data_IF_619416155026
#
_entry.id   IF_619416155026
#
_cell.length_a   1.000
_cell.length_b   1.000
_cell.length_c   1.000
_cell.angle_alpha   90.00
_cell.angle_beta   90.00
_cell.angle_gamma   90.00
#
_symmetry.space_group_name_H-M   'P 1'
#
loop_
_entity.id
_entity.type
_entity.pdbx_description
1 polymer ?
#
# COMPACT_ATOMS: atom_id res chain seq x y z
N UNK A 1 -5.29 -77.95 83.58
CA UNK A 1 -4.94 -79.31 82.60
C UNK A 1 -5.69 -78.26 81.09
N UNK A 2 -5.45 -77.72 80.76
CA UNK A 2 -5.77 -76.92 79.20
C UNK A 2 -6.88 -77.68 78.18
N UNK A 3 -8.40 -77.45 78.33
CA UNK A 3 -8.76 -78.22 77.83
C UNK A 3 -8.41 -78.79 76.03
N UNK A 4 -8.84 -79.62 75.53
CA UNK A 4 -8.37 -80.34 74.52
C UNK A 4 -9.14 -79.45 73.34
N UNK A 5 -9.97 -79.41 73.42
CA UNK A 5 -11.27 -78.46 72.63
C UNK A 5 -10.38 -76.80 72.23
N UNK A 6 -9.76 -76.04 73.21
CA UNK A 6 -9.52 -74.79 72.92
C UNK A 6 -7.85 -74.89 72.12
N UNK A 7 -7.45 -75.73 71.96
CA UNK A 7 -6.14 -75.95 71.11
C UNK A 7 -6.91 -75.89 69.42
N UNK A 8 -8.01 -76.61 69.20
CA UNK A 8 -8.22 -77.16 67.92
C UNK A 8 -8.88 -75.89 67.03
N UNK A 9 -9.56 -75.12 68.01
CA UNK A 9 -10.31 -73.57 67.48
C UNK A 9 -9.49 -72.76 67.41
N UNK A 10 -7.92 -72.44 68.10
CA UNK A 10 -7.16 -71.65 67.57
C UNK A 10 -6.45 -71.92 66.30
N UNK A 11 -5.83 -73.24 66.35
CA UNK A 11 -5.66 -74.11 65.11
C UNK A 11 -6.17 -73.56 64.02
N UNK A 12 -7.92 -73.76 63.62
CA UNK A 12 -8.77 -73.30 62.59
C UNK A 12 -8.72 -71.57 61.94
N UNK A 13 -9.04 -70.65 63.46
CA UNK A 13 -8.70 -69.54 62.94
C UNK A 13 -7.51 -69.16 62.82
N UNK A 14 -6.26 -70.17 63.05
CA UNK A 14 -4.57 -69.88 62.30
C UNK A 14 -4.82 -70.09 60.99
N UNK A 15 -5.35 -71.55 60.72
CA UNK A 15 -5.66 -71.77 59.64
C UNK A 15 -6.02 -70.88 58.31
N UNK A 16 -7.34 -70.31 58.69
CA UNK A 16 -7.90 -69.48 57.80
C UNK A 16 -7.29 -68.11 57.98
N UNK A 17 -6.68 -67.65 58.80
CA UNK A 17 -5.75 -66.35 58.84
C UNK A 17 -4.72 -66.44 57.88
N UNK A 18 -4.22 -68.08 57.38
CA UNK A 18 -3.01 -68.01 56.85
C UNK A 18 -3.65 -67.98 55.39
N UNK A 19 -4.69 -68.66 55.06
CA UNK A 19 -5.24 -69.02 54.37
C UNK A 19 -5.89 -67.08 53.14
N UNK A 20 -6.57 -66.56 54.21
CA UNK A 20 -6.62 -64.95 53.76
C UNK A 20 -5.40 -64.27 53.85
N UNK A 21 -4.32 -64.16 54.03
CA UNK A 21 -2.99 -63.65 53.58
C UNK A 21 -2.54 -64.41 52.56
N UNK A 22 -2.38 -65.87 52.31
CA UNK A 22 -2.13 -66.34 50.82
C UNK A 22 -3.13 -65.44 49.78
N UNK A 23 -4.51 -65.82 50.05
CA UNK A 23 -5.29 -65.04 48.82
C UNK A 23 -4.76 -63.45 48.66
N UNK A 24 -4.34 -62.52 49.64
CA UNK A 24 -4.31 -61.34 49.70
C UNK A 24 -2.77 -61.40 49.11
N UNK A 25 -1.85 -62.24 49.18
CA UNK A 25 -0.51 -62.14 48.76
C UNK A 25 -0.27 -62.55 46.92
N UNK A 26 -1.59 -63.29 46.94
CA UNK A 26 -2.17 -63.83 45.12
C UNK A 26 -2.12 -62.49 44.50
N UNK A 27 -2.88 -61.63 45.31
CA UNK A 27 -3.34 -60.04 44.75
C UNK A 27 -2.68 -58.90 44.49
N UNK A 28 -1.21 -59.33 45.71
CA UNK A 28 -0.62 -58.34 45.65
C UNK A 28 0.99 -58.11 44.72
N UNK A 29 1.18 -59.74 44.45
CA UNK A 29 2.05 -60.36 43.92
C UNK A 29 1.94 -60.07 42.67
N UNK A 30 2.12 -59.25 41.48
CA UNK A 30 2.56 -59.24 40.17
C UNK A 30 1.00 -58.75 39.74
N UNK A 31 1.00 -57.46 38.66
CA UNK A 31 -0.50 -57.10 38.51
C UNK A 31 -0.88 -58.86 37.31
N UNK A 32 -1.98 -59.23 37.70
CA UNK A 32 -2.37 -60.15 37.40
C UNK A 32 -2.59 -59.77 35.77
N UNK A 33 -2.21 -60.68 34.77
CA UNK A 33 -1.96 -60.65 33.41
C UNK A 33 -3.30 -59.73 32.73
N UNK A 34 -4.29 -59.87 33.24
CA UNK A 34 -5.39 -59.24 32.96
C UNK A 34 -5.35 -57.81 33.50
N UNK A 35 -4.93 -56.86 34.35
CA UNK A 35 -4.64 -55.74 35.05
C UNK A 35 -3.26 -54.89 34.69
N UNK A 36 -2.46 -55.97 33.82
CA UNK A 36 -1.54 -55.52 33.15
C UNK A 36 -1.92 -54.72 31.52
N UNK A 37 -2.62 -56.40 30.98
CA UNK A 37 -3.25 -55.99 30.22
C UNK A 37 -4.40 -54.79 29.60
N UNK A 38 -5.27 -54.40 30.81
CA UNK A 38 -6.27 -53.39 30.69
C UNK A 38 -5.31 -51.97 30.92
N UNK A 39 -4.25 -51.92 31.83
CA UNK A 39 -3.25 -51.07 31.44
C UNK A 39 -3.07 -50.31 30.17
N UNK A 40 -2.53 -51.78 30.00
CA UNK A 40 -1.50 -51.20 28.19
C UNK A 40 -3.18 -50.92 27.25
N UNK A 41 -4.07 -51.29 27.32
CA UNK A 41 -5.17 -51.29 26.85
C UNK A 41 -5.94 -49.71 27.15
N UNK A 42 -5.59 -49.31 28.43
CA UNK A 42 -5.80 -47.84 28.76
C UNK A 42 -4.93 -46.62 28.05
N UNK A 43 -3.59 -46.82 28.09
CA UNK A 43 -2.42 -46.74 27.50
C UNK A 43 -2.81 -46.50 25.67
N UNK A 44 -3.06 -47.81 25.20
CA UNK A 44 -3.39 -47.55 23.92
C UNK A 44 -4.83 -46.70 23.82
N UNK A 45 -5.22 -46.73 24.24
CA UNK A 45 -6.84 -45.84 23.86
C UNK A 45 -6.40 -44.39 24.15
N UNK A 46 -5.47 -43.72 25.25
CA UNK A 46 -4.74 -42.30 25.55
C UNK A 46 -4.09 -41.94 24.32
N UNK A 47 -3.31 -43.25 23.59
CA UNK A 47 -2.26 -42.61 22.44
C UNK A 47 -3.39 -42.33 21.30
N UNK A 48 -4.16 -42.64 21.33
CA UNK A 48 -5.33 -42.34 20.41
C UNK A 48 -5.80 -41.08 20.09
N UNK A 49 -6.40 -41.09 21.60
CA UNK A 49 -7.38 -40.15 21.84
C UNK A 49 -6.28 -38.74 21.72
N UNK A 50 -4.86 -39.00 21.90
CA UNK A 50 -4.17 -37.76 21.82
C UNK A 50 -3.80 -37.52 20.38
N UNK A 51 -3.59 -38.52 19.87
CA UNK A 51 -3.83 -38.57 18.00
C UNK A 51 -4.81 -38.01 17.72
N UNK A 52 -5.54 -37.70 17.97
CA UNK A 52 -6.97 -37.30 17.56
C UNK A 52 -7.29 -35.46 17.83
N UNK A 53 -6.63 -35.86 18.78
CA UNK A 53 -6.79 -33.85 19.86
C UNK A 53 -5.85 -33.60 19.24
N UNK A 54 -4.59 -33.68 18.47
CA UNK A 54 -3.53 -33.52 18.27
C UNK A 54 -3.86 -32.88 16.68
N UNK A 55 -4.44 -33.90 16.17
CA UNK A 55 -5.32 -33.38 14.25
C UNK A 55 -5.84 -32.50 14.45
N UNK A 56 -6.94 -32.55 15.87
CA UNK A 56 -8.01 -31.59 15.52
C UNK A 56 -7.82 -29.98 15.55
N UNK A 57 -6.74 -30.49 16.53
CA UNK A 57 -6.10 -28.86 17.06
C UNK A 57 -5.13 -28.06 15.87
N UNK A 58 -4.16 -29.34 15.08
CA UNK A 58 -3.28 -28.39 14.16
C UNK A 58 -4.76 -28.27 12.68
N UNK A 59 -5.81 -29.00 12.75
CA UNK A 59 -6.75 -28.24 12.11
C UNK A 59 -7.42 -27.21 12.11
N UNK A 60 -7.63 -27.02 13.44
CA UNK A 60 -8.59 -25.74 14.00
C UNK A 60 -7.92 -24.43 14.05
N UNK A 61 -6.33 -24.54 14.39
CA UNK A 61 -5.18 -23.44 14.37
C UNK A 61 -4.16 -23.60 13.66
N UNK A 62 -3.92 -24.37 12.98
CA UNK A 62 -3.18 -24.38 11.52
C UNK A 62 -4.07 -24.25 10.09
N UNK A 63 -3.14 -24.23 9.14
CA UNK A 63 -3.77 -23.75 7.27
C UNK A 63 -2.24 -24.80 6.73
N UNK A 64 -2.69 -25.19 6.36
CA UNK A 64 -2.17 -26.16 4.80
C UNK A 64 -1.68 -24.96 3.98
N UNK A 65 -0.01 -24.65 3.87
CA UNK A 65 0.82 -24.38 3.04
C UNK A 65 0.12 -23.50 1.69
N UNK A 66 -1.06 -24.28 0.90
CA UNK A 66 -1.54 -23.56 -0.11
C UNK A 66 -2.60 -23.19 0.62
N UNK A 67 -3.21 -23.21 1.53
CA UNK A 67 -4.39 -22.23 2.02
C UNK A 67 -3.81 -20.58 2.76
N UNK A 68 -2.21 -21.31 3.39
CA UNK A 68 -2.16 -19.60 3.83
C UNK A 68 -1.52 -18.87 2.23
N UNK A 69 -1.27 -19.75 1.61
CA UNK A 69 -0.46 -18.80 0.31
C UNK A 69 -1.80 -18.04 -0.29
N UNK A 70 -3.11 -19.12 -0.11
CA UNK A 70 -4.58 -18.50 -0.65
C UNK A 70 -4.58 -17.60 0.40
N UNK A 71 -5.08 -17.24 1.44
CA UNK A 71 -5.25 -16.20 2.55
C UNK A 71 -4.35 -15.02 2.33
N UNK A 72 -3.05 -15.02 2.13
CA UNK A 72 -1.87 -14.19 1.98
C UNK A 72 -2.64 -13.55 0.62
N UNK A 73 -2.79 -14.31 -0.58
CA UNK A 73 -3.65 -13.37 -1.75
C UNK A 73 -4.74 -12.61 -1.22
N UNK A 74 -5.88 -13.15 -0.10
CA UNK A 74 -7.16 -12.30 -0.09
C UNK A 74 -6.66 -11.02 0.74
N UNK A 75 -5.63 -11.35 1.90
CA UNK A 75 -5.19 -10.15 2.85
C UNK A 75 -4.00 -9.44 2.63
N UNK A 76 -3.50 -8.56 1.34
CA UNK A 76 -2.27 -7.87 1.28
C UNK A 76 -2.17 -6.45 1.85
N UNK A 77 -1.90 -6.65 3.18
CA UNK A 77 -1.19 -4.94 3.98
C UNK A 77 0.22 -5.19 3.71
N UNK A 78 0.66 -4.69 2.66
CA UNK A 78 1.85 -4.57 2.44
C UNK A 78 3.08 -4.70 1.89
N UNK A 79 2.27 -5.70 0.58
CA UNK A 79 3.46 -6.30 -0.70
C UNK A 79 2.37 -6.09 -1.80
N UNK A 80 2.49 -5.30 -2.58
CA UNK A 80 1.85 -4.92 -3.87
C UNK A 80 1.86 -6.01 -4.73
N UNK A 81 1.19 -7.10 -4.99
CA UNK A 81 1.01 -7.90 -6.09
C UNK A 81 2.29 -7.76 -7.23
N UNK A 82 3.14 -8.29 -8.20
CA UNK A 82 3.91 -8.21 -9.25
C UNK A 82 2.81 -7.70 -10.07
N UNK A 83 3.05 -6.20 -11.00
CA UNK A 83 2.09 -5.67 -11.77
C UNK A 83 1.17 -4.45 -10.59
N UNK A 84 1.15 -4.77 -9.42
CA UNK A 84 -0.01 -3.53 -9.14
C UNK A 84 1.39 -2.29 -8.53
N UNK A 85 2.68 -2.54 -8.28
CA UNK A 85 3.63 -1.91 -7.38
C UNK A 85 4.74 -1.24 -8.50
N UNK A 86 4.46 -1.43 -9.92
CA UNK A 86 5.30 -1.22 -11.13
C UNK A 86 4.17 -1.30 -12.16
N UNK A 87 4.24 -0.23 -12.69
CA UNK A 87 3.51 0.17 -13.97
C UNK A 87 3.35 -0.68 -15.24
N UNK A 88 3.37 -2.06 -15.27
CA UNK A 88 3.42 -3.24 -15.34
C UNK A 88 4.70 -2.81 -16.69
N UNK A 89 5.13 -2.26 -16.68
CA UNK A 89 5.94 -1.53 -18.07
C UNK A 89 7.66 -1.94 -17.61
N UNK A 90 8.27 -3.23 -18.27
CA UNK A 90 9.68 -3.26 -18.05
C UNK A 90 10.06 -2.32 -19.95
N UNK A 91 11.35 -1.56 -19.36
CA UNK A 91 11.96 -0.88 -19.93
C UNK A 91 10.82 0.39 -20.57
N UNK A 92 10.77 1.32 -19.66
CA UNK A 92 9.18 2.54 -20.11
C UNK A 92 10.20 3.47 -21.21
N UNK A 93 11.70 3.43 -20.80
CA UNK A 93 12.37 4.54 -21.40
C UNK A 93 12.24 3.57 -22.91
N UNK A 94 12.94 2.77 -23.24
CA UNK A 94 12.73 2.52 -24.93
C UNK A 94 11.76 1.98 -25.34
N UNK A 95 10.68 1.72 -25.12
CA UNK A 95 9.19 1.31 -25.32
C UNK A 95 9.19 2.59 -26.41
N UNK A 96 8.99 2.39 -27.97
CA UNK A 96 8.47 3.29 -29.20
C UNK A 96 7.05 2.98 -29.08
N UNK A 97 6.21 3.45 -28.90
CA UNK A 97 4.57 4.04 -28.90
C UNK A 97 4.64 4.14 -30.66
N UNK A 98 4.09 2.99 -31.33
CA UNK A 98 4.29 3.42 -32.61
C UNK A 98 2.34 3.18 -33.38
N UNK A 99 1.55 2.82 -32.43
CA UNK A 99 0.39 2.30 -32.96
C UNK A 99 -0.80 2.74 -31.55
N UNK A 100 -2.01 3.40 -31.49
CA UNK A 100 -2.75 3.34 -30.52
C UNK A 100 -2.72 5.04 -30.41
N UNK A 101 -3.76 5.38 -29.59
CA UNK A 101 -4.16 6.71 -29.36
C UNK A 101 -3.28 7.19 -27.96
N UNK A 102 -2.10 8.18 -27.66
CA UNK A 102 -1.66 8.71 -26.63
C UNK A 102 -2.59 9.37 -25.31
N UNK A 103 -2.25 8.62 -24.16
CA UNK A 103 -2.78 9.26 -23.44
C UNK A 103 -1.71 9.83 -22.53
N UNK A 104 -1.87 11.22 -21.83
CA UNK A 104 -1.09 11.91 -20.58
C UNK A 104 -1.29 11.76 -19.30
N UNK A 105 -0.36 10.66 -18.79
CA UNK A 105 -0.66 10.09 -17.49
C UNK A 105 -0.44 11.55 -16.31
N UNK A 106 -1.05 11.31 -15.30
CA UNK A 106 -0.81 12.18 -13.94
C UNK A 106 -0.53 11.56 -12.68
N UNK A 107 0.72 12.34 -12.27
CA UNK A 107 0.65 11.50 -10.83
C UNK A 107 0.69 12.25 -9.59
N UNK A 108 -0.27 12.06 -8.61
CA UNK A 108 -0.60 12.10 -7.38
C UNK A 108 0.51 12.55 -6.50
N UNK A 109 0.02 13.17 -5.35
CA UNK A 109 1.42 13.04 -4.42
C UNK A 109 1.85 11.74 -3.91
N UNK A 110 0.75 11.04 -3.76
CA UNK A 110 1.01 9.60 -3.24
C UNK A 110 1.40 9.03 -3.94
N UNK A 111 2.22 9.09 -4.90
CA UNK A 111 2.54 8.55 -6.38
C UNK A 111 1.85 7.76 -7.23
N UNK A 112 0.29 7.70 -6.99
CA UNK A 112 -1.16 7.22 -7.47
C UNK A 112 -0.72 8.05 -9.29
N UNK A 113 -0.76 6.76 -10.38
CA UNK A 113 -0.62 7.16 -11.75
C UNK A 113 -2.51 7.31 -11.89
N UNK A 114 -2.65 8.29 -12.42
CA UNK A 114 -3.87 8.42 -13.37
C UNK A 114 -3.90 9.66 -14.80
N UNK A 115 -5.20 9.63 -14.82
CA UNK A 115 -5.12 10.77 -16.00
C UNK A 115 -6.60 12.14 -15.50
N UNK A 116 -5.69 13.50 -15.95
CA UNK A 116 -6.89 14.29 -15.97
C UNK A 116 -7.92 14.22 -16.69
N UNK A 117 -8.89 14.05 -16.89
CA UNK A 117 -10.54 14.26 -17.38
C UNK A 117 -11.10 15.62 -17.27
N UNK A 118 -10.50 16.34 -18.79
CA UNK A 118 -11.41 17.53 -19.33
C UNK A 118 -12.72 17.34 -19.94
N UNK A 119 -13.75 17.44 -19.17
CA UNK A 119 -15.16 16.98 -19.47
C UNK A 119 -16.16 17.70 -18.67
N UNK A 120 -17.34 18.83 -19.38
CA UNK A 120 -17.97 18.62 -18.58
C UNK A 120 -18.79 18.10 -17.58
N UNK A 121 -18.81 16.69 -18.08
CA UNK A 121 -19.45 16.03 -16.98
C UNK A 121 -18.91 15.34 -15.74
N UNK A 122 -17.38 16.10 -15.65
CA UNK A 122 -17.03 15.78 -14.65
C UNK A 122 -16.58 16.75 -13.78
N UNK A 123 -16.22 18.06 -14.27
CA UNK A 123 -16.19 19.22 -14.09
C UNK A 123 -17.50 20.11 -13.42
N UNK A 124 -17.56 20.90 -12.40
CA UNK A 124 -18.72 21.83 -11.93
C UNK A 124 -18.02 23.24 -11.88
N UNK A 125 -18.83 23.99 -11.66
CA UNK A 125 -18.39 25.43 -10.87
C UNK A 125 -17.43 26.03 -12.31
N UNK A 126 -17.87 26.00 -13.77
CA UNK A 126 -17.16 26.84 -14.92
C UNK A 126 -17.36 27.90 -14.71
N UNK A 127 -16.40 29.15 -14.60
CA UNK A 127 -16.12 30.16 -14.74
C UNK A 127 -15.60 30.63 -15.73
N UNK A 128 -15.18 32.41 -15.82
CA UNK A 128 -13.77 32.97 -16.47
C UNK A 128 -12.96 32.83 -15.75
N UNK A 129 -11.44 32.62 -16.07
CA UNK A 129 -10.30 32.55 -15.39
C UNK A 129 -9.70 33.86 -14.81
N UNK A 130 -10.36 35.09 -15.66
CA UNK A 130 -9.35 36.65 -16.25
C UNK A 130 -10.08 37.12 -14.34
N UNK A 131 -11.12 36.42 -13.85
CA UNK A 131 -11.08 36.89 -12.45
C UNK A 131 -10.67 36.77 -11.35
N UNK A 132 -9.83 35.27 -11.73
CA UNK A 132 -8.78 34.97 -10.43
C UNK A 132 -7.47 34.89 -10.86
N UNK A 133 -7.00 35.25 -12.10
CA UNK A 133 -5.44 35.45 -12.35
C UNK A 133 -5.51 36.68 -13.26
N UNK A 134 -4.55 36.83 -12.80
CA UNK A 134 -4.29 38.60 -13.12
C UNK A 134 -3.34 38.19 -14.78
N UNK A 135 -3.94 38.82 -15.83
CA UNK A 135 -3.09 38.67 -17.62
C UNK A 135 -2.07 39.33 -16.93
N UNK A 136 -1.79 40.61 -16.49
CA UNK A 136 -0.86 41.91 -16.44
C UNK A 136 0.20 41.37 -15.72
N UNK A 137 -0.14 39.64 -14.54
CA UNK A 137 1.26 39.35 -14.20
C UNK A 137 1.64 38.18 -15.24
N UNK A 138 0.94 37.61 -15.64
CA UNK A 138 1.80 36.72 -16.70
C UNK A 138 2.56 37.50 -17.84
N UNK A 139 2.19 38.66 -17.82
CA UNK A 139 3.26 39.08 -19.01
C UNK A 139 4.51 39.93 -18.22
N UNK A 140 4.80 39.62 -16.92
CA UNK A 140 6.07 40.11 -15.87
C UNK A 140 6.91 38.56 -15.99
N UNK A 141 6.08 37.42 -16.16
CA UNK A 141 7.53 36.28 -16.19
C UNK A 141 8.28 36.00 -16.74
N UNK A 142 9.38 35.87 -16.37
CA UNK A 142 10.36 35.58 -17.00
C UNK A 142 11.37 34.64 -17.78
N UNK A 143 11.12 34.05 -18.46
CA UNK A 143 11.82 33.29 -18.94
C UNK A 143 13.04 33.03 -19.36
N UNK A 144 13.63 32.22 -18.05
CA UNK A 144 14.95 32.18 -17.30
C UNK A 144 15.83 30.43 -17.93
N UNK A 145 17.05 30.98 -18.28
CA UNK A 145 18.05 29.82 -18.92
C UNK A 145 18.87 29.48 -17.36
N UNK A 146 18.80 28.01 -16.69
CA UNK A 146 19.67 27.82 -15.59
C UNK A 146 19.99 26.45 -15.70
N UNK A 147 20.98 25.99 -14.58
CA UNK A 147 21.15 24.66 -14.22
C UNK A 147 21.38 24.10 -13.11
N UNK A 148 21.01 22.85 -12.62
CA UNK A 148 20.51 22.87 -11.84
C UNK A 148 21.77 22.11 -11.14
N UNK A 149 22.04 22.22 -9.61
CA UNK A 149 23.25 22.56 -8.60
C UNK A 149 23.82 21.17 -8.81
N UNK A 150 23.12 20.04 -8.34
CA UNK A 150 23.27 18.64 -8.32
C UNK A 150 23.98 18.58 -9.91
N UNK A 151 23.86 19.05 -11.35
CA UNK A 151 24.32 18.86 -12.40
C UNK A 151 25.58 20.01 -12.20
N UNK A 152 25.39 20.55 -12.04
CA UNK A 152 27.01 21.82 -11.57
C UNK A 152 28.06 21.15 -10.79
N UNK A 153 27.24 20.48 -9.61
CA UNK A 153 28.68 20.12 -8.89
C UNK A 153 28.92 18.84 -9.13
N UNK A 154 28.04 17.71 -9.98
CA UNK A 154 28.78 16.43 -10.82
C UNK A 154 29.58 16.66 -11.85
N UNK A 155 29.33 18.22 -12.74
CA UNK A 155 30.12 18.07 -14.20
C UNK A 155 30.53 19.25 -14.17
N UNK A 156 30.58 20.43 -14.07
CA UNK A 156 30.86 21.39 -13.18
C UNK A 156 30.68 21.97 -14.44
N UNK A 157 31.33 22.68 -15.65
CA UNK A 157 31.19 23.63 -16.77
C UNK A 157 30.50 22.72 -17.77
N UNK A 158 30.39 21.21 -17.94
CA UNK A 158 29.66 20.33 -18.88
C UNK A 158 28.30 20.41 -18.40
N UNK A 159 27.81 21.25 -17.03
CA UNK A 159 26.48 20.76 -16.44
C UNK A 159 25.21 21.53 -17.51
N UNK A 160 24.36 20.68 -17.97
CA UNK A 160 23.42 20.95 -18.80
C UNK A 160 22.70 22.49 -18.65
N UNK A 161 22.31 22.95 -19.83
CA UNK A 161 21.69 24.82 -19.27
C UNK A 161 20.72 23.71 -19.76
N UNK A 162 19.34 24.39 -19.10
CA UNK A 162 17.87 24.55 -19.00
C UNK A 162 17.21 25.93 -19.17
N UNK A 163 15.91 25.34 -19.90
CA UNK A 163 15.20 26.80 -19.98
C UNK A 163 13.96 26.67 -19.26
N UNK A 164 13.24 27.13 -18.43
CA UNK A 164 12.28 27.27 -17.72
C UNK A 164 11.74 28.44 -17.28
N UNK A 165 11.24 28.89 -15.77
CA UNK A 165 10.90 29.79 -14.96
C UNK A 165 11.25 29.31 -13.50
N UNK A 166 11.13 30.49 -12.75
CA UNK A 166 11.19 29.90 -10.91
C UNK A 166 9.81 30.15 -10.61
N UNK A 167 9.56 29.33 -9.54
CA UNK A 167 8.43 29.25 -8.94
C UNK A 167 7.89 30.17 -8.22
N UNK A 168 9.21 30.70 -7.38
CA UNK A 168 9.05 31.99 -6.36
C UNK A 168 8.48 32.96 -7.36
N UNK A 169 9.67 33.13 -8.65
CA UNK A 169 8.95 34.36 -9.06
C UNK A 169 7.77 34.50 -9.61
N UNK A 170 6.95 33.17 -9.87
CA UNK A 170 5.57 33.05 -10.25
C UNK A 170 4.75 33.69 -9.22
N UNK A 171 4.81 32.84 -8.06
CA UNK A 171 3.84 33.30 -6.74
C UNK A 171 4.16 34.41 -5.91
N UNK A 172 5.37 35.60 -6.28
CA UNK A 172 5.94 36.41 -5.91
C UNK A 172 5.23 37.63 -6.74
N UNK A 173 4.69 37.28 -7.80
CA UNK A 173 3.56 37.59 -9.17
C UNK A 173 2.34 37.42 -9.11
N UNK A 174 1.61 36.70 -7.96
CA UNK A 174 0.35 36.33 -8.13
C UNK A 174 -0.42 35.03 -8.79
N UNK A 175 1.13 34.26 -9.27
CA UNK A 175 0.45 33.34 -10.38
C UNK A 175 0.71 31.99 -9.37
N UNK A 176 0.82 31.97 -7.93
CA UNK A 176 1.40 30.86 -6.95
C UNK A 176 -0.15 29.46 -7.45
N UNK A 177 -1.19 29.70 -8.09
CA UNK A 177 -2.24 29.00 -9.14
C UNK A 177 -1.57 28.29 -9.88
N UNK A 178 -0.41 28.53 -10.16
CA UNK A 178 0.17 27.53 -11.15
C UNK A 178 1.75 27.11 -10.96
N UNK A 179 2.32 26.88 -9.32
CA UNK A 179 2.98 26.32 -8.15
C UNK A 179 2.76 25.30 -8.04
N UNK A 180 3.70 24.65 -7.75
CA UNK A 180 3.63 23.44 -6.93
C UNK A 180 4.47 23.57 -5.34
N UNK A 181 3.71 23.13 -4.12
CA UNK A 181 4.49 23.38 -2.85
C UNK A 181 4.53 22.61 -2.34
N UNK A 182 5.93 22.35 -1.39
CA UNK A 182 6.48 21.84 -0.82
C UNK A 182 5.76 21.13 0.62
N UNK A 183 6.24 20.54 1.68
CA UNK A 183 5.49 20.38 3.03
C UNK A 183 5.68 21.44 4.13
N UNK A 184 6.32 22.49 3.55
CA UNK A 184 6.20 23.73 4.14
C UNK A 184 5.55 24.59 3.95
N UNK A 185 4.98 24.60 2.54
CA UNK A 185 4.20 25.28 2.04
C UNK A 185 5.03 26.31 1.14
N UNK A 186 6.25 26.43 0.77
CA UNK A 186 6.93 26.89 0.14
C UNK A 186 7.08 26.61 -1.18
N UNK A 187 6.78 27.31 -2.44
CA UNK A 187 7.18 27.06 -4.05
C UNK A 187 8.18 26.53 -4.56
N UNK A 188 8.18 24.83 -4.77
CA UNK A 188 8.71 24.36 -5.29
C UNK A 188 8.73 23.71 -6.69
N UNK A 189 8.02 24.04 -7.29
CA UNK A 189 7.99 23.45 -8.85
C UNK A 189 6.86 24.42 -9.18
N UNK A 190 6.32 24.36 -11.10
CA UNK A 190 5.64 24.52 -11.91
C UNK A 190 4.70 23.72 -12.22
N UNK A 191 3.15 23.98 -12.26
CA UNK A 191 2.85 23.47 -13.12
C UNK A 191 2.43 23.80 -14.63
N UNK A 192 4.09 23.70 -15.19
CA UNK A 192 3.41 24.66 -17.02
C UNK A 192 2.43 23.41 -17.52
N UNK A 193 1.84 22.35 -17.22
CA UNK A 193 1.18 22.25 -18.05
C UNK A 193 -0.44 22.80 -17.97
N UNK A 194 -0.80 23.53 -16.86
CA UNK A 194 -1.96 24.70 -16.40
C UNK A 194 -1.33 26.10 -16.79
N UNK A 195 -0.08 26.19 -16.27
CA UNK A 195 0.68 27.12 -17.37
C UNK A 195 0.46 27.76 -18.89
N UNK A 196 0.04 26.74 -19.64
CA UNK A 196 0.40 26.38 -21.00
C UNK A 196 -0.91 27.01 -21.37
N UNK A 197 -2.06 26.79 -20.41
CA UNK A 197 -3.29 27.11 -20.64
C UNK A 197 -3.63 28.46 -20.37
N UNK A 198 -2.92 29.35 -19.66
CA UNK A 198 -2.83 30.15 -19.33
C UNK A 198 -1.97 31.38 -20.90
N UNK A 199 -0.78 30.59 -20.50
CA UNK A 199 0.05 31.38 -22.12
C UNK A 199 -1.30 31.64 -23.18
N UNK A 200 -1.60 30.36 -23.53
CA UNK A 200 -2.95 30.51 -24.69
C UNK A 200 -3.73 31.59 -24.74
N UNK A 201 -4.81 31.71 -23.40
CA UNK A 201 -5.15 33.32 -23.01
C UNK A 201 -4.62 34.54 -23.02
N UNK A 202 -3.54 34.89 -23.00
CA UNK A 202 -2.11 35.39 -23.03
C UNK A 202 -2.12 35.72 -24.65
N UNK A 203 -2.19 35.32 -25.20
CA UNK A 203 -1.88 34.88 -26.67
C UNK A 203 -3.23 35.62 -27.04
N UNK A 204 -4.41 34.94 -26.63
CA UNK A 204 -5.85 35.70 -27.01
C UNK A 204 -5.69 37.09 -26.59
N UNK A 205 -5.35 37.79 -25.28
CA UNK A 205 -5.84 39.05 -25.27
C UNK A 205 -4.69 39.85 -25.93
N UNK A 206 -3.55 39.63 -26.54
CA UNK A 206 -2.99 40.34 -26.93
C UNK A 206 -3.37 40.11 -28.46
N UNK A 207 -3.57 39.71 -28.90
CA UNK A 207 -4.60 39.69 -30.52
C UNK A 207 -5.74 40.41 -30.51
N UNK A 208 -6.90 40.62 -29.22
CA UNK A 208 -7.63 41.10 -29.16
C UNK A 208 -7.29 42.93 -28.93
N UNK A 209 -6.16 43.19 -28.34
CA UNK A 209 -5.51 44.42 -28.48
C UNK A 209 -4.87 44.61 -29.80
N UNK A 210 -3.76 43.76 -30.16
CA UNK A 210 -3.72 44.11 -31.79
C UNK A 210 -4.56 44.42 -33.05
N UNK A 211 -5.79 44.19 -32.68
CA UNK A 211 -7.22 44.62 -33.72
C UNK A 211 -7.92 45.58 -32.82
N UNK A 212 -7.82 46.10 -31.55
CA UNK A 212 -8.36 47.46 -31.36
C UNK A 212 -7.61 48.42 -32.21
N UNK A 213 -6.21 48.51 -31.77
CA UNK A 213 -5.02 48.98 -32.05
C UNK A 213 -5.05 48.94 -33.66
N UNK A 214 -5.26 48.09 -34.46
CA UNK A 214 -5.72 48.29 -35.77
C UNK A 214 -6.66 49.32 -36.27
N UNK A 215 -8.14 49.26 -34.90
CA UNK A 215 -8.92 49.89 -35.62
C UNK A 215 -8.77 51.54 -35.82
N UNK A 216 -7.89 51.70 -34.36
CA UNK A 216 -7.53 52.70 -34.41
C UNK A 216 -6.98 53.39 -34.86
N UNK A 217 -6.09 53.39 -35.17
CA UNK A 217 -4.93 53.25 -36.23
C UNK A 217 -5.55 54.00 -38.17
N UNK A 218 -6.31 52.79 -38.40
CA UNK A 218 -7.42 53.03 -39.26
C UNK A 218 -8.10 54.43 -39.41
N UNK A 219 -8.67 54.39 -37.89
CA UNK A 219 -9.48 55.28 -37.96
C UNK A 219 -9.01 57.05 -37.96
N UNK A 220 -7.63 56.75 -37.15
CA UNK A 220 -7.03 57.94 -37.21
C UNK A 220 -5.83 58.70 -38.43
N UNK A 221 -5.54 57.58 -39.75
CA UNK A 221 -5.41 57.91 -41.11
C UNK A 221 -6.44 58.45 -41.58
N UNK A 222 -7.53 58.22 -41.30
CA UNK A 222 -9.06 58.39 -42.34
C UNK A 222 -8.89 59.94 -41.76
N UNK A 223 -9.13 60.45 -40.42
CA UNK A 223 -8.90 61.58 -40.07
C UNK A 223 -7.90 62.45 -40.70
N UNK A 224 -6.80 61.95 -40.89
CA UNK A 224 -5.25 63.12 -41.33
C UNK A 224 -5.70 63.08 -42.74
N UNK A 225 -6.34 62.62 -43.91
CA UNK A 225 -6.63 62.81 -44.88
C UNK A 225 -7.65 63.66 -45.09
N UNK A 226 -8.64 63.93 -44.19
CA UNK A 226 -9.91 65.01 -44.90
C UNK A 226 -9.09 66.10 -44.36
#
# INVERSE_FOLDING_TARGET
>A
MSDPKTYTDDFAKFADRINRIEASIRNLRVPTDGQFTQTVKKILALFDSLDQQVADSISKNSYDKATIDSKLQDWNWGTLTPGRGGTGTTNGYNNLFTTGQWRAGWILTDGTIGTAQSSRKVKTDITDADQFIPIEALRKVKWQIFRYIADLNANNDSAMPRIGMIAEDLDSNGLGMFCTYDANDEPDGIDYQTLSVAALRLAQDAETRIDDLAQRLTQLEKRNQQ
#
